data_IF_100968999755
#
_entry.id   IF_100968999755
#
_cell.length_a   1.000
_cell.length_b   1.000
_cell.length_c   1.000
_cell.angle_alpha   90.00
_cell.angle_beta   90.00
_cell.angle_gamma   90.00
#
_symmetry.space_group_name_H-M   'P 1'
#
loop_
_entity.id
_entity.type
_entity.pdbx_description
1 polymer ?
#
# COMPACT_ATOMS: atom_id res chain seq x y z
N UNK A 1 -22.58 23.46 35.44
CA UNK A 1 -21.36 22.59 34.63
C UNK A 1 -21.28 21.76 34.74
N UNK A 2 -21.36 20.97 33.50
CA UNK A 2 -20.94 19.49 33.56
C UNK A 2 -19.77 18.99 33.14
N UNK A 3 -18.88 19.25 34.29
CA UNK A 3 -17.27 18.56 34.15
C UNK A 3 -16.51 17.26 33.47
N UNK A 4 -16.23 17.68 32.07
CA UNK A 4 -16.36 16.21 31.07
C UNK A 4 -14.81 16.00 31.97
N UNK A 5 -14.93 14.52 32.80
CA UNK A 5 -13.44 14.11 33.09
C UNK A 5 -13.02 13.61 31.69
N UNK A 6 -12.09 14.65 30.93
CA UNK A 6 -11.14 13.45 30.13
C UNK A 6 -10.76 12.20 30.98
N UNK A 7 -10.89 11.18 30.47
CA UNK A 7 -10.36 9.87 30.81
C UNK A 7 -9.14 9.79 30.12
N UNK A 8 -7.84 10.47 30.69
CA UNK A 8 -6.42 9.54 29.86
C UNK A 8 -6.18 8.56 29.68
N UNK A 9 -6.31 7.34 28.80
CA UNK A 9 -6.33 6.22 28.66
C UNK A 9 -5.02 6.01 29.61
N UNK A 10 -4.80 4.62 30.20
CA UNK A 10 -4.13 4.31 31.37
C UNK A 10 -2.68 3.86 30.50
N UNK A 11 -1.66 4.45 30.61
CA UNK A 11 -0.44 4.04 30.06
C UNK A 11 0.32 2.73 30.03
N UNK A 12 -0.31 1.86 31.01
CA UNK A 12 0.12 0.70 31.21
C UNK A 12 -0.90 -0.12 30.66
N UNK A 13 -1.91 0.12 29.28
CA UNK A 13 -2.44 -0.46 28.46
C UNK A 13 -2.08 -0.66 26.83
N UNK A 14 -0.90 0.42 26.66
CA UNK A 14 -0.32 0.77 25.71
C UNK A 14 0.66 -0.58 25.55
N UNK A 15 0.78 -1.70 24.77
CA UNK A 15 1.38 -2.71 24.23
C UNK A 15 0.95 -3.95 24.92
N UNK A 16 -0.18 -4.52 25.92
CA UNK A 16 -0.58 -5.57 26.25
C UNK A 16 -1.30 -5.85 25.08
N UNK A 17 -1.11 -7.11 24.67
CA UNK A 17 -2.34 -7.58 23.29
C UNK A 17 -2.88 -8.72 24.60
N UNK A 18 -4.28 -8.44 24.46
CA UNK A 18 -5.43 -9.02 25.21
C UNK A 18 -5.35 -10.27 24.19
N UNK A 19 -5.51 -11.29 25.48
CA UNK A 19 -6.71 -12.61 24.71
C UNK A 19 -7.95 -12.13 23.65
N UNK A 20 -8.33 -11.46 23.40
CA UNK A 20 -9.10 -10.61 22.50
C UNK A 20 -8.68 -10.64 21.36
N UNK A 21 -7.77 -9.62 21.36
CA UNK A 21 -6.24 -9.30 19.86
C UNK A 21 -5.98 -10.78 19.22
N UNK A 22 -5.76 -12.01 19.82
CA UNK A 22 -5.30 -12.99 19.46
C UNK A 22 -6.15 -13.68 18.86
N UNK A 23 -7.57 -13.39 19.21
CA UNK A 23 -9.09 -14.62 18.49
C UNK A 23 -9.55 -13.98 17.18
N UNK A 24 -9.27 -12.22 17.70
CA UNK A 24 -9.39 -11.94 16.13
C UNK A 24 -8.30 -12.09 15.43
N UNK A 25 -6.97 -12.07 15.29
CA UNK A 25 -6.02 -12.12 14.38
C UNK A 25 -5.97 -13.12 13.10
N UNK A 26 -6.72 -12.68 12.05
CA UNK A 26 -6.43 -13.25 11.18
C UNK A 26 -5.12 -12.39 10.09
N UNK A 27 -4.40 -12.99 10.00
CA UNK A 27 -2.80 -13.12 9.25
C UNK A 27 -3.32 -13.28 7.68
N UNK A 28 -4.21 -13.57 6.77
CA UNK A 28 -4.39 -13.41 5.88
C UNK A 28 -4.87 -12.28 4.98
N UNK A 29 -6.15 -11.88 6.25
CA UNK A 29 -6.76 -10.63 6.46
C UNK A 29 -5.42 -8.98 6.02
N UNK A 30 -4.66 -9.41 7.38
CA UNK A 30 -3.97 -8.50 7.18
C UNK A 30 -2.45 -8.35 6.39
N UNK A 31 -2.24 -9.06 5.22
CA UNK A 31 -1.64 -9.49 4.30
C UNK A 31 -2.65 -8.75 3.83
N UNK A 32 -4.10 -9.26 3.41
CA UNK A 32 -4.34 -8.51 2.15
C UNK A 32 -4.92 -7.00 2.23
N UNK A 33 -4.77 -6.56 3.75
CA UNK A 33 -4.74 -4.79 3.82
C UNK A 33 -3.32 -4.25 3.77
N UNK A 34 -2.23 -5.08 3.58
CA UNK A 34 -0.73 -4.42 3.38
C UNK A 34 -0.56 -5.04 2.07
N UNK A 35 -1.12 -5.87 1.15
CA UNK A 35 -0.79 -5.65 -0.04
C UNK A 35 -2.00 -4.50 -0.82
N UNK A 36 -3.09 -4.53 -0.48
CA UNK A 36 -3.54 -3.15 -0.82
C UNK A 36 -3.78 -1.81 -0.49
N UNK A 37 -3.19 -1.82 1.02
CA UNK A 37 -1.93 -0.36 1.07
C UNK A 37 -0.90 -0.31 0.21
N UNK A 38 -0.38 -1.08 -0.31
CA UNK A 38 1.10 -1.27 -0.97
C UNK A 38 0.70 -0.87 -2.35
N UNK A 39 -0.29 -1.51 -3.43
CA UNK A 39 -0.88 -1.34 -4.25
C UNK A 39 -1.16 0.34 -4.32
N UNK A 40 -2.18 0.97 -3.55
CA UNK A 40 -2.18 2.12 -3.54
C UNK A 40 -0.93 3.32 -3.50
N UNK A 41 -0.04 3.06 -2.85
CA UNK A 41 1.17 3.67 -2.30
C UNK A 41 2.20 3.37 -3.84
N UNK A 42 1.92 2.47 -4.72
CA UNK A 42 3.18 2.00 -5.35
C UNK A 42 2.16 2.80 -6.83
N UNK A 43 1.08 3.03 -7.01
CA UNK A 43 -0.36 3.75 -7.85
C UNK A 43 0.45 5.33 -7.83
N UNK A 44 0.31 5.24 -6.70
CA UNK A 44 0.29 6.77 -6.23
C UNK A 44 1.57 7.00 -6.72
N UNK A 45 2.74 7.01 -6.47
CA UNK A 45 4.33 6.95 -7.43
C UNK A 45 4.71 6.85 -8.49
N UNK A 46 3.40 6.16 -8.98
CA UNK A 46 3.77 5.94 -10.42
C UNK A 46 3.24 7.16 -10.89
N UNK A 47 2.16 7.36 -10.68
CA UNK A 47 1.24 9.08 -11.06
C UNK A 47 2.10 10.24 -10.70
N UNK A 48 2.77 10.28 -9.73
CA UNK A 48 3.90 10.89 -9.54
C UNK A 48 5.32 11.22 -10.42
N UNK A 49 5.54 9.91 -10.67
CA UNK A 49 6.78 10.13 -11.64
C UNK A 49 6.49 10.11 -13.41
N UNK A 50 7.76 11.34 -13.59
CA UNK A 50 7.73 11.97 -14.84
C UNK A 50 9.28 11.13 -15.40
N UNK A 51 9.06 10.43 -16.13
CA UNK A 51 10.43 10.00 -16.56
C UNK A 51 11.14 11.12 -17.38
N UNK A 52 10.47 12.29 -18.03
CA UNK A 52 10.95 12.80 -18.87
C UNK A 52 11.98 13.93 -17.89
N UNK A 53 11.48 14.12 -16.96
CA UNK A 53 12.11 15.41 -15.76
C UNK A 53 13.05 14.78 -14.84
N UNK A 54 13.75 15.57 -13.86
CA UNK A 54 14.56 15.15 -12.81
C UNK A 54 13.40 14.97 -11.93
N UNK A 55 14.21 13.64 -10.90
CA UNK A 55 13.04 13.45 -10.13
C UNK A 55 13.46 13.94 -8.86
N UNK A 56 12.43 14.11 -8.22
CA UNK A 56 12.76 15.18 -6.86
C UNK A 56 13.44 14.48 -5.87
N UNK A 57 13.67 14.83 -4.88
CA UNK A 57 14.71 14.23 -3.83
C UNK A 57 13.16 13.55 -2.36
N UNK A 58 12.25 14.27 -2.71
CA UNK A 58 11.35 13.28 -1.74
C UNK A 58 11.12 11.95 -2.42
N UNK A 59 10.35 12.08 -3.60
CA UNK A 59 10.17 10.76 -4.22
C UNK A 59 11.47 10.09 -4.51
N UNK A 60 12.72 10.53 -4.71
CA UNK A 60 13.86 9.86 -4.36
C UNK A 60 13.55 8.99 -3.21
N UNK A 61 13.47 9.56 -2.32
CA UNK A 61 13.01 9.11 -1.09
C UNK A 61 12.14 7.76 -1.05
N UNK A 62 10.92 7.94 -1.60
CA UNK A 62 9.54 7.18 -1.62
C UNK A 62 10.50 5.41 -2.32
N UNK A 63 11.01 6.05 -2.95
CA UNK A 63 11.89 4.86 -4.02
C UNK A 63 12.64 3.88 -3.53
N UNK A 64 13.19 5.10 -2.37
CA UNK A 64 14.55 3.95 -1.36
C UNK A 64 13.81 2.75 -0.62
N UNK A 65 12.31 3.30 -0.33
CA UNK A 65 11.74 2.51 0.11
C UNK A 65 11.42 1.05 -0.71
N UNK A 66 11.53 0.63 -1.37
CA UNK A 66 11.28 0.05 -2.54
C UNK A 66 12.34 -0.75 -3.03
N UNK A 67 13.65 -0.32 -2.87
CA UNK A 67 15.12 -0.59 -2.56
C UNK A 67 15.56 -0.08 -4.31
N UNK A 68 15.04 0.69 -4.73
CA UNK A 68 15.25 1.66 -5.97
C UNK A 68 16.21 2.42 -5.31
N UNK A 69 17.51 2.13 -6.16
CA UNK A 69 18.41 3.75 -5.41
C UNK A 69 19.50 3.62 -6.56
N UNK A 70 19.08 3.58 -8.07
CA UNK A 70 19.57 4.47 -9.06
C UNK A 70 18.70 4.85 -9.60
N UNK A 71 19.15 6.26 -9.36
CA UNK A 71 18.45 6.97 -10.41
C UNK A 71 19.17 7.62 -11.55
N UNK A 72 19.79 7.08 -12.37
CA UNK A 72 20.87 7.20 -13.36
C UNK A 72 19.81 7.46 -14.23
N UNK A 73 19.13 6.45 -13.98
CA UNK A 73 17.98 6.00 -15.56
C UNK A 73 16.69 5.94 -15.07
N UNK A 74 15.77 7.14 -15.87
CA UNK A 74 14.19 7.47 -14.80
C UNK A 74 13.87 6.12 -15.36
N UNK A 75 13.47 6.10 -17.06
CA UNK A 75 13.17 4.86 -17.84
C UNK A 75 13.05 3.35 -16.91
N UNK A 76 14.13 3.48 -16.25
CA UNK A 76 14.18 2.13 -16.05
C UNK A 76 13.57 2.34 -14.20
N UNK A 77 13.51 3.06 -13.72
CA UNK A 77 13.05 3.41 -12.47
C UNK A 77 11.42 3.48 -12.99
N UNK A 78 10.89 3.68 -13.39
CA UNK A 78 9.34 3.51 -14.20
C UNK A 78 8.98 2.04 -14.53
N UNK A 79 9.78 1.33 -15.14
CA UNK A 79 9.97 -0.22 -15.43
C UNK A 79 9.70 -0.72 -13.99
N UNK A 80 11.19 -0.68 -12.85
CA UNK A 80 10.82 -1.22 -11.90
C UNK A 80 9.68 -0.67 -10.95
N UNK A 81 9.48 0.30 -11.01
CA UNK A 81 7.84 -0.24 -10.28
C UNK A 81 6.86 -0.59 -10.63
N UNK A 82 6.35 -0.70 -12.14
CA UNK A 82 5.33 -1.14 -13.31
C UNK A 82 5.56 -2.71 -12.62
N UNK A 83 7.04 -3.14 -12.76
CA UNK A 83 7.07 -4.35 -12.20
C UNK A 83 6.30 -5.07 -10.99
N UNK A 84 6.93 -4.02 -9.67
CA UNK A 84 6.50 -4.47 -8.48
C UNK A 84 5.16 -3.74 -8.23
N UNK A 85 4.75 -3.31 -8.52
CA UNK A 85 3.21 -2.74 -9.20
C UNK A 85 2.58 -3.84 -9.26
N UNK A 86 2.68 -4.81 -10.55
CA UNK A 86 2.19 -5.63 -11.08
C UNK A 86 2.17 -6.85 -9.88
N UNK A 87 3.41 -7.12 -9.79
CA UNK A 87 3.81 -8.69 -8.50
C UNK A 87 2.73 -7.71 -7.62
N UNK A 88 2.70 -7.14 -6.80
CA UNK A 88 1.51 -6.75 -6.02
C UNK A 88 0.31 -7.09 -6.22
N UNK A 89 -0.30 -6.66 -7.46
CA UNK A 89 -1.74 -6.68 -8.04
C UNK A 89 -1.71 -8.49 -7.55
N UNK A 90 -0.83 -9.10 -8.51
CA UNK A 90 -0.95 -10.31 -9.07
C UNK A 90 -0.90 -11.20 -7.51
N UNK A 91 -0.02 -10.93 -6.84
CA UNK A 91 -0.22 -11.74 -5.24
C UNK A 91 -1.59 -11.03 -4.54
N UNK A 92 -2.07 -9.92 -4.70
CA UNK A 92 -3.50 -9.83 -4.40
C UNK A 92 -4.27 -10.56 -4.68
N UNK A 93 -4.49 -10.98 -5.78
CA UNK A 93 -5.38 -11.43 -7.02
C UNK A 93 -4.84 -12.49 -6.25
N UNK A 94 -3.88 -13.50 -6.49
CA UNK A 94 -4.19 -15.03 -5.25
C UNK A 94 -4.81 -15.21 -4.40
N UNK A 95 -4.46 -13.68 -3.40
CA UNK A 95 -5.34 -14.61 -1.80
C UNK A 95 -6.76 -13.71 -2.30
N UNK A 96 -6.96 -12.76 -2.85
CA UNK A 96 -8.36 -12.49 -3.11
C UNK A 96 -8.89 -12.06 -4.59
N UNK A 97 -9.36 -13.16 -5.28
CA UNK A 97 -9.29 -12.99 -6.99
C UNK A 97 -10.45 -12.00 -7.16
N UNK A 98 -10.09 -11.14 -8.42
CA UNK A 98 -11.40 -10.19 -8.78
C UNK A 98 -12.13 -10.58 -9.27
N UNK A 99 -13.42 -11.07 -9.16
CA UNK A 99 -14.51 -11.75 -9.91
C UNK A 99 -14.66 -10.70 -11.30
N UNK A 100 -13.90 -11.17 -11.86
CA UNK A 100 -13.98 -10.55 -14.12
C UNK A 100 -15.34 -10.99 -14.43
N UNK A 101 -16.56 -11.73 -13.79
CA UNK A 101 -17.71 -12.07 -14.23
C UNK A 101 -18.87 -10.87 -14.44
N UNK A 102 -18.25 -9.78 -13.95
CA UNK A 102 -19.09 -8.26 -13.63
C UNK A 102 -18.24 -7.29 -14.77
N UNK A 103 -17.74 -7.30 -15.41
CA UNK A 103 -16.99 -6.30 -16.66
C UNK A 103 -18.02 -6.42 -17.16
N UNK A 104 -18.26 -5.27 -17.33
CA UNK A 104 -19.39 -5.18 -18.58
C UNK A 104 -18.52 -4.90 -19.50
N UNK A 105 -18.54 -5.92 -21.17
CA UNK A 105 -17.50 -5.11 -22.00
C UNK A 105 -18.08 -4.31 -22.72
N UNK A 106 -18.22 -3.11 -22.45
CA UNK A 106 -18.59 -1.67 -23.37
C UNK A 106 -17.92 -2.26 -24.69
N UNK A 107 -18.86 -2.49 -25.59
CA UNK A 107 -18.35 -2.70 -27.11
C UNK A 107 -17.85 -1.45 -28.02
N UNK A 108 -17.09 -0.65 -28.14
CA UNK A 108 -16.78 0.72 -28.39
C UNK A 108 -17.24 0.03 -30.28
N UNK A 109 -18.51 0.51 -30.27
CA UNK A 109 -19.02 0.87 -31.47
C UNK A 109 -18.15 2.00 -32.65
#
# INVERSE_FOLDING_TARGET
>A
MKDQTLTIPNIEELGRITETDLTNYNPLLEKIEALEVRIKLLSDICNELNPYVEIPEELKMKLMNYNILDFSDPFKITNQLLMLLEDTIDELHILKPFDDSNLEIKEIL
#
